data_IF_086446645463
#
_entry.id   IF_086446645463
#
_cell.length_a   1.000
_cell.length_b   1.000
_cell.length_c   1.000
_cell.angle_alpha   90.00
_cell.angle_beta   90.00
_cell.angle_gamma   90.00
#
_symmetry.space_group_name_H-M   'P 1'
#
loop_
_entity.id
_entity.type
_entity.pdbx_description
1 polymer ?
#
# COMPACT_ATOMS: atom_id res chain seq x y z
N UNK A 1 2.06 -4.70 -9.22
CA UNK A 1 1.69 -5.88 -8.45
C UNK A 1 0.00 -6.14 -7.98
N UNK A 2 -0.60 -5.33 -7.35
CA UNK A 2 -2.57 -5.48 -7.10
C UNK A 2 -2.66 -6.07 -8.65
N UNK A 3 -2.45 -5.21 -9.86
CA UNK A 3 -3.23 -5.66 -11.03
C UNK A 3 -2.94 -7.33 -11.40
N UNK A 4 -1.84 -7.40 -11.53
CA UNK A 4 -1.42 -8.70 -11.76
C UNK A 4 -1.89 -9.64 -10.74
N UNK A 5 -2.27 -9.35 -9.17
CA UNK A 5 -3.25 -10.44 -8.37
C UNK A 5 -4.69 -10.38 -8.42
N UNK A 6 -5.18 -9.33 -9.37
CA UNK A 6 -6.56 -9.21 -9.62
C UNK A 6 -6.27 -9.71 -11.22
N UNK A 7 -6.03 -9.64 -12.21
CA UNK A 7 -5.66 -11.03 -13.28
C UNK A 7 -5.43 -12.42 -13.37
N UNK A 8 -4.75 -12.79 -11.83
CA UNK A 8 -4.75 -14.25 -11.62
C UNK A 8 -5.97 -14.85 -10.65
N UNK A 9 -6.11 -14.15 -10.04
CA UNK A 9 -7.12 -14.07 -8.91
C UNK A 9 -8.52 -14.00 -8.84
N UNK A 10 -8.90 -13.48 -9.83
CA UNK A 10 -10.26 -12.70 -9.75
C UNK A 10 -10.51 -12.75 -11.61
N UNK A 11 -9.70 -12.39 -12.63
CA UNK A 11 -10.27 -12.29 -13.94
C UNK A 11 -9.77 -13.94 -14.35
N UNK A 12 -9.13 -15.08 -13.39
CA UNK A 12 -9.03 -16.11 -13.41
C UNK A 12 -7.52 -16.73 -14.86
N UNK A 13 -6.88 -15.24 -15.49
CA UNK A 13 -5.98 -15.59 -16.51
C UNK A 13 -5.03 -16.32 -16.13
N UNK A 14 -4.49 -17.10 -15.76
CA UNK A 14 -3.63 -17.95 -15.29
C UNK A 14 -2.28 -18.47 -16.33
N UNK A 15 -2.56 -18.69 -17.44
CA UNK A 15 -2.05 -19.17 -18.74
C UNK A 15 -1.39 -18.39 -19.24
N UNK A 16 0.04 -18.33 -20.22
CA UNK A 16 0.25 -17.29 -20.80
C UNK A 16 -0.08 -16.48 -22.06
N UNK A 17 -1.14 -17.41 -22.32
CA UNK A 17 -2.32 -17.18 -23.80
C UNK A 17 -3.51 -16.13 -22.94
N UNK A 18 -3.93 -16.76 -21.84
CA UNK A 18 -4.68 -15.73 -21.74
C UNK A 18 -4.57 -14.60 -20.58
N UNK A 19 -2.93 -14.32 -20.49
CA UNK A 19 -3.02 -13.10 -19.72
C UNK A 19 -2.04 -12.25 -21.34
N UNK A 20 -2.20 -12.65 -22.50
CA UNK A 20 -1.92 -11.79 -23.43
C UNK A 20 -2.55 -11.59 -24.52
N UNK A 21 -3.87 -12.01 -24.21
CA UNK A 21 -5.16 -11.76 -24.36
C UNK A 21 -6.01 -10.68 -23.59
N UNK A 22 -5.67 -10.37 -22.01
CA UNK A 22 -6.02 -9.38 -21.51
C UNK A 22 -4.75 -8.64 -20.65
N UNK A 23 -4.00 -8.29 -21.52
CA UNK A 23 -2.53 -7.44 -21.05
C UNK A 23 -3.06 -5.98 -21.41
N UNK A 24 -4.31 -5.47 -22.73
CA UNK A 24 -4.68 -4.13 -22.73
C UNK A 24 -6.07 -3.95 -21.07
N UNK A 25 -6.31 -4.96 -20.77
CA UNK A 25 -7.21 -4.61 -19.97
C UNK A 25 -6.36 -4.46 -18.41
N UNK A 26 -4.99 -5.28 -18.54
CA UNK A 26 -4.26 -5.27 -16.96
C UNK A 26 -3.56 -3.86 -17.32
N UNK A 27 -3.16 -2.87 -18.38
CA UNK A 27 -2.47 -2.31 -18.11
C UNK A 27 -3.49 -0.68 -18.15
N UNK A 28 -4.60 -0.98 -18.81
CA UNK A 28 -5.50 -0.14 -18.23
C UNK A 28 -6.09 -0.09 -16.97
N UNK A 29 -5.88 -0.96 -16.04
CA UNK A 29 -6.16 -1.42 -14.51
C UNK A 29 -5.09 -1.34 -14.16
N UNK A 30 -3.71 -1.14 -14.16
CA UNK A 30 -1.97 -0.87 -13.74
C UNK A 30 -2.90 0.67 -13.76
N UNK A 31 -2.69 1.48 -14.88
CA UNK A 31 -2.50 3.24 -14.77
C UNK A 31 -3.76 3.62 -14.18
N UNK A 32 -4.91 2.96 -14.59
CA UNK A 32 -6.11 3.68 -13.27
C UNK A 32 -5.72 3.14 -11.39
N UNK A 33 -5.49 2.14 -11.14
CA UNK A 33 -4.92 1.61 -10.24
C UNK A 33 -3.63 2.76 -9.30
N UNK A 34 -3.02 3.27 -10.34
CA UNK A 34 -1.63 3.89 -10.17
C UNK A 34 -1.54 5.47 -9.48
N UNK A 35 -2.11 6.23 -9.45
CA UNK A 35 -2.85 7.36 -9.33
C UNK A 35 -3.12 7.41 -7.58
N UNK A 36 -4.25 6.36 -7.69
CA UNK A 36 -5.11 6.18 -6.24
C UNK A 36 -3.93 5.31 -5.19
N UNK A 37 -3.46 4.45 -5.93
CA UNK A 37 -2.39 4.07 -4.85
C UNK A 37 -1.79 5.03 -4.36
N UNK A 38 -0.96 5.54 -5.11
CA UNK A 38 -0.11 6.58 -4.63
C UNK A 38 -1.04 7.89 -3.34
N UNK A 39 -1.95 8.05 -4.20
CA UNK A 39 -3.00 8.79 -3.63
C UNK A 39 -3.43 8.24 -2.00
N UNK A 40 -3.52 7.21 -1.68
CA UNK A 40 -3.46 6.59 -0.49
C UNK A 40 -2.39 6.52 0.44
N UNK A 41 -1.14 6.05 -0.38
CA UNK A 41 0.12 6.38 0.81
C UNK A 41 0.24 7.62 1.53
N UNK A 42 -0.12 8.87 0.42
CA UNK A 42 0.22 10.13 0.61
C UNK A 42 -0.98 10.00 1.89
N UNK A 43 -2.40 9.55 2.06
CA UNK A 43 -2.91 9.35 2.90
C UNK A 43 -2.24 9.07 3.97
N UNK A 44 -1.35 7.68 4.22
CA UNK A 44 -0.87 7.28 5.26
C UNK A 44 0.12 7.94 5.53
N UNK A 45 0.76 8.47 4.88
CA UNK A 45 2.08 9.61 5.29
C UNK A 45 1.79 11.12 5.84
N UNK A 46 0.36 11.76 5.35
CA UNK A 46 0.20 12.74 5.70
C UNK A 46 -0.39 12.69 7.74
N UNK A 47 -1.49 11.56 7.40
CA UNK A 47 -1.83 10.75 8.62
C UNK A 47 -0.98 10.55 9.64
N UNK A 48 0.12 9.65 9.76
CA UNK A 48 1.44 9.27 10.33
C UNK A 48 1.87 10.87 10.81
N UNK A 49 2.02 11.59 10.33
CA UNK A 49 2.87 13.30 10.48
C UNK A 49 1.85 14.21 11.16
N UNK A 50 0.56 14.19 10.27
CA UNK A 50 -0.28 14.75 11.78
C UNK A 50 -0.41 14.43 13.00
N UNK A 51 -0.92 13.04 12.95
CA UNK A 51 -0.59 12.22 14.41
C UNK A 51 0.55 12.21 15.31
N UNK A 52 1.91 12.28 14.83
CA UNK A 52 2.91 12.80 15.75
C UNK A 52 3.03 14.14 15.92
N UNK A 53 2.60 14.92 15.41
CA UNK A 53 2.57 16.43 15.33
C UNK A 53 1.02 16.55 16.66
N UNK A 54 0.29 16.27 16.86
CA UNK A 54 -1.02 15.96 17.65
C UNK A 54 -0.52 15.22 19.49
N UNK A 55 0.50 14.37 18.97
CA UNK A 55 1.27 13.97 20.23
C UNK A 55 2.06 14.58 20.30
N UNK A 56 2.99 15.30 19.91
CA UNK A 56 3.97 15.81 20.09
C UNK A 56 3.81 17.27 20.85
N UNK A 57 2.82 17.60 20.69
CA UNK A 57 2.02 18.85 21.30
C UNK A 57 1.66 18.66 22.27
N UNK A 58 1.03 17.67 23.10
CA UNK A 58 0.93 16.97 24.02
C UNK A 58 -0.72 16.97 24.04
N UNK A 59 -0.98 16.53 22.84
CA UNK A 59 -2.53 16.21 22.77
C UNK A 59 -3.07 14.67 23.21
N UNK A 60 -4.52 14.62 23.68
CA UNK A 60 -4.65 13.45 24.06
C UNK A 60 -4.67 12.54 23.05
N UNK A 61 -3.64 10.92 23.61
CA UNK A 61 -4.07 9.90 22.07
C UNK A 61 -5.29 9.48 22.17
N UNK A 62 -5.55 9.27 20.52
CA UNK A 62 -7.04 9.04 19.40
C UNK A 62 -7.56 8.13 20.34
N UNK A 63 -6.81 6.91 21.10
CA UNK A 63 -7.46 5.78 21.47
C UNK A 63 -8.27 6.34 22.95
N UNK A 64 -8.11 7.67 23.29
CA UNK A 64 -9.28 7.92 24.86
C UNK A 64 -10.35 9.23 24.22
N UNK A 65 -9.89 9.79 22.93
CA UNK A 65 -11.21 10.57 22.70
C UNK A 65 -11.83 9.27 22.14
N UNK A 66 -13.17 10.61 22.45
CA UNK A 66 -14.57 10.09 21.58
C UNK A 66 -14.91 11.13 20.30
N UNK A 67 -14.81 10.19 19.57
CA UNK A 67 -15.18 10.94 18.19
C UNK A 67 -16.44 10.15 17.22
N UNK A 68 -17.05 10.54 16.49
CA UNK A 68 -17.89 10.13 15.64
C UNK A 68 -17.25 10.50 14.16
N UNK A 69 -15.59 10.83 13.66
CA UNK A 69 -14.96 10.88 12.79
C UNK A 69 -13.29 11.49 13.45
N UNK A 70 -12.53 10.57 12.96
CA UNK A 70 -10.95 10.75 13.45
C UNK A 70 -10.70 12.13 13.05
N UNK A 71 -10.53 13.06 14.07
CA UNK A 71 -10.24 14.42 13.43
C UNK A 71 -8.74 14.52 12.52
N UNK A 72 -8.05 13.49 12.97
CA UNK A 72 -6.66 13.40 11.95
C UNK A 72 -7.22 12.87 10.86
N UNK A 73 -7.89 12.21 10.53
CA UNK A 73 -8.49 11.31 9.45
C UNK A 73 -9.28 12.50 8.42
N UNK A 74 -10.03 12.96 9.26
CA UNK A 74 -10.87 14.59 8.10
C UNK A 74 -10.05 15.34 7.93
N UNK A 75 -9.08 15.64 8.62
CA UNK A 75 -7.94 16.90 7.89
C UNK A 75 -7.48 16.24 6.71
N UNK A 76 -6.71 15.00 7.00
CA UNK A 76 -6.13 14.37 5.46
C UNK A 76 -6.84 13.82 4.09
N UNK A 77 -8.60 13.71 4.81
CA UNK A 77 -9.49 13.64 3.64
C UNK A 77 -9.83 15.17 3.41
N UNK A 78 -9.71 16.10 3.77
CA UNK A 78 -10.22 17.13 3.18
C UNK A 78 -9.42 17.80 2.36
N UNK A 79 -8.14 17.21 1.99
CA UNK A 79 -7.25 17.31 1.09
C UNK A 79 -7.31 17.08 -0.56
N UNK A 80 -8.56 15.90 -0.44
CA UNK A 80 -8.90 15.20 -2.13
C UNK A 80 -10.00 16.06 -1.80
N UNK A 81 -10.23 16.29 -3.39
CA UNK A 81 -11.78 16.46 -4.38
C UNK A 81 -12.60 14.99 -4.03
N UNK A 82 -13.90 15.29 -4.27
CA UNK A 82 -15.22 14.31 -3.92
C UNK A 82 -14.92 13.40 -4.99
N UNK A 83 -14.55 13.28 -5.98
CA UNK A 83 -14.41 12.37 -6.75
C UNK A 83 -12.64 11.23 -6.65
N UNK A 84 -11.78 12.02 -6.29
CA UNK A 84 -10.56 11.01 -6.11
C UNK A 84 -11.00 10.21 -4.50
N UNK A 85 -11.24 11.49 -3.50
CA UNK A 85 -12.02 10.77 -2.20
C UNK A 85 -12.90 9.19 -2.35
N UNK A 86 -14.34 9.35 -3.16
CA UNK A 86 -14.87 8.16 -3.35
C UNK A 86 -14.03 6.98 -4.28
N UNK A 87 -13.44 7.75 -5.22
CA UNK A 87 -12.24 6.39 -5.96
C UNK A 87 -11.73 6.18 -5.22
N UNK A 88 -10.53 6.57 -4.06
CA UNK A 88 -10.06 6.01 -2.89
C UNK A 88 -10.74 5.18 -2.12
N UNK A 89 -11.58 5.84 -1.62
CA UNK A 89 -12.69 4.74 -0.91
C UNK A 89 -13.07 3.35 -1.24
N UNK A 90 -13.57 3.65 -2.87
CA UNK A 90 -13.93 2.35 -3.57
C UNK A 90 -12.30 1.32 -4.05
N UNK A 91 -11.42 1.72 -3.83
CA UNK A 91 -9.98 1.31 -3.98
C UNK A 91 -9.56 0.69 -2.79
N UNK A 92 -9.83 1.40 -1.90
CA UNK A 92 -9.05 0.99 -0.49
C UNK A 92 -8.93 -0.66 0.31
N UNK A 93 -10.40 -1.47 -0.41
CA UNK A 93 -10.40 -2.91 0.21
C UNK A 93 -9.80 -3.85 -0.92
N UNK A 94 -9.85 -3.24 -2.05
CA UNK A 94 -8.76 -3.72 -3.15
C UNK A 94 -7.29 -4.17 -2.51
N UNK A 95 -6.64 -2.88 -2.33
CA UNK A 95 -5.27 -2.45 -2.23
C UNK A 95 -4.80 -3.04 -0.79
N UNK A 96 -5.82 -3.30 0.21
CA UNK A 96 -5.42 -3.87 1.43
C UNK A 96 -5.92 -5.30 1.30
N UNK A 97 -6.80 -5.68 0.69
CA UNK A 97 -6.88 -7.04 1.05
C UNK A 97 -5.51 -7.81 -0.14
N UNK A 98 -5.29 -7.20 -1.01
CA UNK A 98 -4.26 -7.44 -2.17
C UNK A 98 -2.54 -7.80 -0.88
N UNK A 99 -2.65 -6.36 -0.30
CA UNK A 99 -1.73 -6.74 0.64
C UNK A 99 -1.73 -7.50 1.78
N UNK A 100 -2.46 -7.83 2.51
CA UNK A 100 -2.94 -8.79 3.04
C UNK A 100 -3.05 -9.90 2.97
N UNK A 101 -3.46 -10.24 1.54
CA UNK A 101 -3.19 -12.08 0.96
C UNK A 101 -2.06 -12.29 0.65
N UNK A 102 -1.06 -11.46 0.51
CA UNK A 102 0.34 -11.31 0.52
C UNK A 102 1.27 -11.93 1.63
N UNK A 103 0.68 -11.60 2.79
CA UNK A 103 1.21 -11.50 3.80
C UNK A 103 0.65 -12.78 4.73
N UNK A 104 -0.31 -13.47 4.15
CA UNK A 104 -1.06 -14.56 4.52
C UNK A 104 -0.18 -16.43 4.39
N UNK A 105 -0.84 -16.90 4.66
CA UNK A 105 -0.18 -18.42 3.77
C UNK A 105 -1.35 -18.93 3.02
N UNK A 106 -0.53 -19.30 2.12
CA UNK A 106 -1.19 -20.13 0.85
C UNK A 106 -2.35 -21.02 1.30
N UNK A 107 -3.97 -20.12 0.16
CA UNK A 107 -5.03 -20.61 1.02
C UNK A 107 -5.20 -22.13 0.23
N UNK A 108 -4.05 -22.73 -0.67
CA UNK A 108 -4.55 -24.22 -0.77
C UNK A 108 -3.89 -24.92 0.19
N UNK A 109 -2.89 -24.32 1.02
CA UNK A 109 -2.29 -25.61 1.92
C UNK A 109 -3.20 -25.75 3.49
N UNK A 110 -3.81 -26.42 2.94
CA UNK A 110 -4.53 -27.36 4.46
C UNK A 110 -3.08 -27.44 5.76
N UNK A 111 -3.79 -27.78 6.63
CA UNK A 111 -3.09 -28.22 8.02
C UNK A 111 -2.03 -28.73 8.40
N UNK A 112 -1.52 -30.06 7.90
CA UNK A 112 -0.63 -31.08 6.82
C UNK A 112 0.42 -30.55 5.86
N UNK A 113 -0.20 -29.77 5.28
CA UNK A 113 0.89 -29.08 4.28
C UNK A 113 1.38 -28.34 4.94
N UNK A 114 0.89 -27.16 5.79
CA UNK A 114 1.47 -26.36 6.16
C UNK A 114 2.78 -26.79 7.08
N UNK A 115 2.38 -27.82 7.57
CA UNK A 115 3.17 -28.25 8.70
C UNK A 115 4.35 -28.90 7.72
N UNK A 116 4.46 -29.49 6.49
CA UNK A 116 5.31 -30.31 6.14
C UNK A 116 5.71 -28.83 4.63
N UNK A 117 5.29 -27.81 4.42
CA UNK A 117 5.54 -27.01 3.68
C UNK A 117 6.83 -26.30 4.55
N UNK A 118 6.92 -26.43 5.76
CA UNK A 118 7.41 -25.34 7.10
C UNK A 118 6.66 -24.08 6.99
N UNK A 119 4.83 -24.08 6.82
CA UNK A 119 3.94 -22.45 6.62
C UNK A 119 3.92 -22.52 8.31
N UNK A 120 4.28 -22.30 9.03
CA UNK A 120 4.48 -22.87 10.56
C UNK A 120 4.09 -21.33 11.12
N UNK A 121 4.07 -20.31 10.81
CA UNK A 121 3.27 -18.72 10.74
C UNK A 121 2.18 -18.76 10.53
N UNK A 122 0.91 -18.44 11.18
CA UNK A 122 -0.37 -17.56 10.64
C UNK A 122 -0.27 -16.09 10.18
N UNK A 123 -1.21 -15.71 9.47
CA UNK A 123 -1.11 -14.23 9.23
C UNK A 123 -0.88 -13.01 10.18
N UNK A 124 -0.40 -12.40 9.78
CA UNK A 124 0.11 -11.10 10.95
C UNK A 124 -1.08 -10.18 11.41
N UNK A 125 -1.05 -10.38 12.83
CA UNK A 125 -2.14 -9.23 13.71
C UNK A 125 -2.35 -7.69 12.79
N UNK A 126 -3.93 -7.59 12.97
CA UNK A 126 -4.09 -6.34 12.27
C UNK A 126 -3.51 -4.91 12.46
N UNK A 127 -2.99 -4.67 13.40
CA UNK A 127 -2.00 -3.60 14.52
C UNK A 127 -0.72 -4.08 13.38
N UNK A 128 -0.41 -5.07 12.90
CA UNK A 128 1.29 -5.26 12.10
C UNK A 128 0.90 -4.42 10.51
N UNK A 129 -0.47 -4.79 10.12
CA UNK A 129 -0.81 -3.99 9.04
C UNK A 129 -1.06 -2.80 9.28
N UNK A 130 -1.47 -2.51 10.22
CA UNK A 130 -1.67 -0.68 10.36
C UNK A 130 -0.06 0.09 10.80
N UNK A 131 0.86 -0.95 10.99
CA UNK A 131 2.02 -0.22 11.21
C UNK A 131 2.83 -0.13 10.49
N UNK A 132 2.73 -1.14 9.72
CA UNK A 132 3.65 -1.38 8.07
C UNK A 132 3.16 -0.06 7.47
N UNK A 133 2.01 0.34 7.21
CA UNK A 133 1.44 1.27 6.22
C UNK A 133 1.40 2.62 7.32
N UNK A 134 1.03 2.90 8.28
CA UNK A 134 1.29 4.05 9.08
C UNK A 134 2.47 4.45 9.37
N UNK A 135 3.64 3.75 9.65
CA UNK A 135 5.01 3.40 10.25
C UNK A 135 5.89 3.48 9.40
N UNK A 136 5.72 3.17 8.47
CA UNK A 136 6.67 1.85 7.47
C UNK A 136 6.66 2.59 5.92
N UNK A 137 5.55 3.17 5.73
CA UNK A 137 4.94 3.95 4.34
C UNK A 137 4.96 2.91 3.49
N UNK A 138 4.57 3.23 1.60
CA UNK A 138 4.96 2.64 0.65
C UNK A 138 6.01 1.92 0.83
N UNK A 139 7.54 2.10 0.94
CA UNK A 139 8.31 1.79 0.66
C UNK A 139 8.82 0.44 1.55
N UNK A 140 7.87 0.48 3.00
CA UNK A 140 8.26 -0.94 3.68
C UNK A 140 6.92 -1.74 3.27
N UNK A 141 5.86 -1.72 2.96
CA UNK A 141 5.29 -2.28 2.26
C UNK A 141 5.25 -3.34 0.83
N UNK A 142 6.25 -1.70 -0.18
CA UNK A 142 6.81 -2.64 -1.31
C UNK A 142 7.77 -3.36 -0.74
N UNK A 143 8.59 -3.61 -0.05
CA UNK A 143 9.94 -4.59 0.51
C UNK A 143 9.40 -5.69 0.48
N UNK A 144 8.20 -5.83 1.62
CA UNK A 144 7.52 -7.23 1.98
C UNK A 144 6.83 -7.47 0.87
N UNK A 145 6.55 -7.34 -0.24
CA UNK A 145 5.70 -7.52 -1.43
C UNK A 145 6.67 -8.21 -2.46
N UNK A 146 7.66 -7.36 -2.33
CA UNK A 146 8.86 -8.04 -3.79
C UNK A 146 9.05 -9.17 -3.10
N UNK A 147 9.80 -9.17 -1.88
CA UNK A 147 10.44 -10.56 -1.25
C UNK A 147 9.80 -11.66 -1.87
N UNK A 148 10.63 -12.82 -2.17
CA UNK A 148 10.08 -13.93 -2.58
C UNK A 148 9.75 -15.22 -1.53
N UNK A 149 8.90 -16.22 -1.54
CA UNK A 149 8.63 -17.13 -0.96
C UNK A 149 7.58 -16.45 0.33
N UNK A 150 7.04 -17.63 1.11
CA UNK A 150 6.63 -17.30 2.36
C UNK A 150 7.04 -16.71 3.66
N UNK A 151 7.74 -17.84 4.02
CA UNK A 151 8.55 -18.08 5.22
C UNK A 151 9.59 -16.43 5.51
N UNK A 152 10.18 -16.51 4.37
CA UNK A 152 11.22 -15.40 4.06
C UNK A 152 10.63 -13.98 4.68
N UNK A 153 9.56 -13.87 3.81
CA UNK A 153 8.50 -12.97 4.22
C UNK A 153 7.93 -12.21 5.25
N UNK A 154 7.10 -13.37 5.79
CA UNK A 154 6.52 -13.89 7.18
C UNK A 154 8.00 -12.98 8.35
N UNK A 155 9.18 -14.20 8.14
CA UNK A 155 10.12 -13.58 9.04
C UNK A 155 10.59 -12.56 8.80
N UNK A 156 10.79 -11.81 7.92
CA UNK A 156 11.01 -10.02 7.57
C UNK A 156 10.47 -9.25 8.08
N UNK A 157 8.70 -9.67 8.24
CA UNK A 157 7.56 -8.96 9.04
C UNK A 157 8.04 -8.82 10.65
N UNK A 158 8.20 -10.60 11.01
CA UNK A 158 8.34 -10.38 12.33
C UNK A 158 9.67 -9.69 12.94
N UNK A 159 10.65 -9.65 12.14
CA UNK A 159 12.40 -9.10 12.52
C UNK A 159 11.71 -7.30 12.45
N UNK A 160 10.83 -6.94 11.29
CA UNK A 160 11.05 -5.49 11.38
C UNK A 160 10.17 -5.07 12.54
N UNK A 161 8.80 -5.60 12.80
CA UNK A 161 7.84 -5.29 13.92
C UNK A 161 8.69 -5.04 14.87
N UNK A 162 9.48 -6.48 15.49
CA UNK A 162 10.13 -6.69 16.68
C UNK A 162 11.50 -5.19 17.13
N UNK A 163 11.97 -4.46 15.85
CA UNK A 163 13.02 -3.79 15.74
C UNK A 163 12.16 -2.24 16.37
N UNK A 164 10.79 -2.03 15.66
CA UNK A 164 9.74 -1.61 15.65
C UNK A 164 8.76 -1.12 16.89
N UNK A 165 8.63 -2.17 17.76
CA UNK A 165 8.19 -2.15 18.73
C UNK A 165 9.06 -2.63 20.04
N UNK A 166 9.85 -3.06 19.89
CA UNK A 166 11.20 -3.47 21.32
C UNK A 166 11.47 -2.12 21.80
N UNK A 167 10.96 -1.92 23.38
CA UNK A 167 11.26 -0.66 23.99
C UNK A 167 12.48 -1.31 24.33
N UNK A 168 13.72 -0.65 24.76
CA UNK A 168 14.96 -1.03 25.78
C UNK A 168 14.28 -1.67 27.12
N UNK A 169 14.26 -3.07 26.97
CA UNK A 169 14.26 -3.32 28.64
C UNK A 169 15.87 -2.85 28.99
N UNK A 170 15.48 -2.28 29.97
CA UNK A 170 16.93 -2.05 31.28
C UNK A 170 17.77 -3.21 31.08
N UNK A 171 18.48 -2.96 30.85
CA UNK A 171 19.91 -4.34 30.87
C UNK A 171 20.31 -4.08 32.06
N UNK A 172 19.93 -4.78 33.38
CA UNK A 172 20.31 -4.53 34.35
C UNK A 172 21.81 -4.89 35.08
N UNK A 173 22.51 -3.84 34.78
CA UNK A 173 24.34 -3.08 34.88
C UNK A 173 24.86 -4.51 35.82
N UNK A 174 24.95 -5.64 34.98
CA UNK A 174 25.74 -6.68 36.33
C UNK A 174 27.10 -5.99 36.76
N UNK A 175 27.44 -5.69 38.18
CA UNK A 175 28.59 -5.20 38.11
C UNK A 175 29.79 -5.87 38.21
N UNK A 176 30.83 -5.45 37.53
CA UNK A 176 32.25 -5.50 38.70
C UNK A 176 32.86 -6.75 39.37
N UNK A 177 33.55 -7.44 38.62
CA UNK A 177 34.61 -8.57 38.79
C UNK A 177 34.07 -9.71 39.81
N UNK A 178 34.84 -10.68 39.72
CA UNK A 178 35.69 -11.30 39.55
C UNK A 178 37.23 -12.49 39.61
N UNK A 179 37.99 -12.63 39.10
CA UNK A 179 38.87 -13.90 39.65
C UNK A 179 38.82 -15.22 39.24
N UNK A 180 39.96 -15.80 38.77
CA UNK A 180 39.54 -17.96 39.00
C UNK A 180 39.65 -18.03 40.36
N UNK A 181 39.50 -19.38 40.35
CA UNK A 181 39.61 -20.98 39.58
C UNK A 181 39.11 -21.87 39.43
N UNK A 182 39.49 -23.29 39.37
CA UNK A 182 40.39 -24.17 39.25
C UNK A 182 40.04 -25.36 38.20
N UNK A 183 41.43 -25.85 37.65
CA UNK A 183 41.33 -27.35 37.63
C UNK A 183 40.56 -28.33 37.15
N UNK A 184 40.77 -29.06 35.74
CA UNK A 184 40.56 -30.31 35.39
C UNK A 184 39.26 -31.28 35.73
N UNK A 185 38.49 -31.88 34.46
CA UNK A 185 38.72 -33.46 34.35
C UNK A 185 37.79 -33.79 33.20
N UNK A 186 37.52 -34.48 32.28
CA UNK A 186 37.05 -34.51 31.23
C UNK A 186 36.08 -35.88 30.85
N UNK A 187 34.96 -36.01 30.56
CA UNK A 187 34.35 -36.63 29.77
C UNK A 187 33.10 -36.80 28.48
N UNK A 188 33.09 -37.58 27.58
CA UNK A 188 32.29 -36.79 26.21
C UNK A 188 30.88 -37.46 26.82
N UNK A 189 30.40 -36.79 25.91
CA UNK A 189 28.35 -36.98 25.63
C UNK A 189 27.69 -35.93 26.44
N UNK A 190 26.84 -35.47 26.90
CA UNK A 190 26.10 -35.15 25.52
C UNK A 190 25.60 -33.96 25.37
N UNK A 191 25.45 -33.81 24.14
CA UNK A 191 25.19 -32.20 23.32
C UNK A 191 23.73 -31.97 22.97
N UNK A 192 23.01 -31.06 23.79
CA UNK A 192 21.40 -30.76 24.34
C UNK A 192 21.72 -29.40 23.91
N UNK A 193 20.80 -28.95 22.75
CA UNK A 193 21.03 -27.90 22.39
C UNK A 193 20.14 -26.65 23.10
N UNK A 194 21.05 -26.23 24.45
CA UNK A 194 19.92 -24.69 24.80
C UNK A 194 20.31 -23.30 23.95
N UNK A 195 18.64 -22.83 24.46
CA UNK A 195 18.44 -22.09 23.25
C UNK A 195 19.92 -20.73 23.19
N UNK A 196 20.31 -20.46 22.58
CA UNK A 196 21.76 -19.55 22.01
C UNK A 196 20.90 -18.64 21.60
N UNK A 197 20.97 -17.25 22.11
CA UNK A 197 20.11 -15.77 22.06
C UNK A 197 21.00 -15.50 20.49
N UNK A 198 20.07 -15.48 19.74
CA UNK A 198 20.66 -15.09 18.29
C UNK A 198 20.59 -13.65 17.68
N UNK A 199 21.95 -13.36 17.90
CA UNK A 199 22.51 -11.93 17.97
C UNK A 199 23.79 -11.69 17.01
N UNK A 200 24.17 -12.80 16.96
CA UNK A 200 25.84 -13.64 16.32
C UNK A 200 25.40 -13.98 14.72
N UNK A 201 24.87 -13.56 14.43
CA UNK A 201 24.92 -14.41 12.67
C UNK A 201 24.46 -13.83 11.26
N UNK A 202 25.01 -12.57 11.06
CA UNK A 202 25.31 -11.81 10.30
C UNK A 202 26.59 -10.92 10.44
N UNK A 203 28.01 -11.18 9.52
CA UNK A 203 28.57 -9.85 8.69
C UNK A 203 27.65 -8.96 8.60
N UNK A 204 27.69 -7.98 9.07
CA UNK A 204 26.98 -6.73 8.24
C UNK A 204 27.77 -5.49 7.77
N UNK A 205 27.85 -5.75 6.54
CA UNK A 205 28.67 -4.72 5.37
C UNK A 205 28.26 -3.44 5.84
N UNK A 206 28.74 -2.42 6.24
CA UNK A 206 28.19 -1.10 6.17
C UNK A 206 27.69 -0.38 4.93
N UNK A 207 28.54 -0.91 4.05
CA UNK A 207 27.93 0.03 2.54
C UNK A 207 26.88 0.17 2.64
N UNK A 208 26.21 -1.57 3.00
CA UNK A 208 24.61 -1.81 2.98
C UNK A 208 23.71 -1.35 3.93
N UNK A 209 24.13 -0.49 4.82
CA UNK A 209 22.91 0.01 5.99
C UNK A 209 22.64 1.29 5.32
N UNK A 210 23.40 1.99 4.25
CA UNK A 210 22.35 3.32 3.46
C UNK A 210 21.29 3.49 3.07
N UNK A 211 20.18 2.21 3.00
CA UNK A 211 18.72 2.64 3.18
C UNK A 211 18.43 3.23 4.47
N UNK A 212 17.83 4.48 3.71
CA UNK A 212 17.11 5.50 4.38
C UNK A 212 16.08 5.07 5.68
N UNK A 213 15.47 3.80 5.17
CA UNK A 213 14.48 3.65 5.70
C UNK A 213 14.97 2.40 6.77
N UNK A 214 15.87 1.85 7.06
CA UNK A 214 16.61 0.95 7.64
C UNK A 214 16.19 1.34 9.32
N UNK A 215 15.33 -0.15 9.96
CA UNK A 215 15.08 0.28 11.19
C UNK A 215 15.92 -0.45 11.91
N UNK A 216 16.93 -0.93 11.53
CA UNK A 216 18.09 -1.97 12.34
C UNK A 216 18.98 -0.32 13.66
N UNK A 217 18.82 -0.77 14.58
CA UNK A 217 19.98 0.34 15.67
C UNK A 217 21.40 0.51 15.29
N UNK A 218 22.07 0.02 13.91
CA UNK A 218 23.16 -0.12 13.48
C UNK A 218 23.05 1.38 12.51
N UNK A 219 22.15 1.08 11.50
CA UNK A 219 22.03 2.17 10.27
C UNK A 219 21.44 3.20 10.67
N UNK A 220 20.47 2.97 12.17
CA UNK A 220 20.15 4.65 12.45
C UNK A 220 20.82 5.30 13.07
N UNK A 221 21.98 4.85 13.73
CA UNK A 221 23.03 5.58 14.69
C UNK A 221 23.83 5.89 13.75
N UNK A 222 24.38 5.02 12.50
CA UNK A 222 25.32 5.42 11.51
C UNK A 222 24.71 6.99 10.65
N UNK A 223 23.26 7.17 11.04
CA UNK A 223 22.86 8.08 9.75
C UNK A 223 22.89 9.59 10.53
N UNK A 224 22.88 9.52 12.11
CA UNK A 224 23.20 10.70 12.47
C UNK A 224 24.60 11.88 12.13
N UNK A 225 25.54 10.90 11.33
CA UNK A 225 26.81 11.36 10.31
C UNK A 225 26.16 11.99 9.09
N UNK A 226 25.19 12.19 8.49
CA UNK A 226 25.29 13.46 7.28
C UNK A 226 25.39 14.64 8.17
N UNK A 227 26.25 15.34 7.18
CA UNK A 227 26.54 16.89 7.59
C UNK A 227 24.98 17.61 7.35
N UNK A 228 25.15 18.83 8.93
CA UNK A 228 23.86 19.45 8.56
C UNK A 228 24.62 20.78 7.90
N UNK A 229 25.53 21.12 7.19
CA UNK A 229 26.31 21.76 6.94
C UNK A 229 26.37 22.19 5.32
N UNK A 230 25.12 22.05 4.90
CA UNK A 230 24.59 21.69 3.56
C UNK A 230 23.22 22.97 3.89
N UNK A 231 23.86 24.31 3.24
CA UNK A 231 22.76 25.35 3.82
C UNK A 231 21.94 25.51 2.17
N UNK A 232 22.32 24.75 1.61
CA UNK A 232 21.64 24.53 0.12
C UNK A 232 20.60 23.81 0.16
N UNK A 233 18.93 24.00 -0.92
CA UNK A 233 18.18 23.33 -1.19
C UNK A 233 17.22 23.17 0.12
N UNK A 234 16.43 24.23 0.76
CA UNK A 234 15.60 24.50 1.51
C UNK A 234 14.29 24.18 0.10
N UNK A 235 14.16 22.68 -0.35
CA UNK A 235 12.36 22.30 -1.35
C UNK A 235 13.00 21.10 -0.79
N UNK A 236 12.02 20.31 -1.27
CA UNK A 236 11.29 19.13 -0.75
C UNK A 236 12.17 17.90 -0.88
N UNK A 237 13.38 17.91 -1.70
CA UNK A 237 14.25 16.68 -1.31
C UNK A 237 14.97 16.58 -0.83
N UNK A 238 15.16 17.80 0.07
CA UNK A 238 16.13 18.01 1.19
C UNK A 238 15.74 17.47 2.40
N UNK A 239 14.22 17.36 2.65
CA UNK A 239 13.36 16.81 4.20
C UNK A 239 13.87 15.63 4.56
N UNK A 240 14.46 14.98 4.02
CA UNK A 240 14.71 13.37 3.47
C UNK A 240 13.77 12.60 2.83
N UNK A 241 13.79 11.28 2.82
CA UNK A 241 12.49 10.70 1.95
C UNK A 241 11.29 10.43 2.64
N UNK A 242 10.04 10.47 2.02
CA UNK A 242 9.16 9.94 2.70
C UNK A 242 9.14 8.77 3.62
N UNK A 243 7.73 9.61 4.71
CA UNK A 243 7.84 8.46 5.91
C UNK A 243 9.25 8.04 6.68
N UNK A 244 10.52 8.83 6.40
CA UNK A 244 11.55 8.41 7.43
C UNK A 244 11.39 7.88 8.26
N UNK A 245 11.91 7.04 9.49
CA UNK A 245 11.95 6.40 10.53
C UNK A 245 11.77 6.88 11.55
N UNK A 246 11.09 6.72 12.35
CA UNK A 246 10.81 7.44 13.81
C UNK A 246 11.29 7.07 14.89
N UNK A 247 11.37 8.15 15.52
CA UNK A 247 12.02 8.35 16.95
C UNK A 247 11.66 7.18 17.60
N UNK A 248 12.22 6.44 18.64
CA UNK A 248 12.07 5.45 19.65
C UNK A 248 11.11 5.88 20.54
N UNK A 249 11.20 7.40 20.96
CA UNK A 249 10.04 7.95 21.90
C UNK A 249 8.63 7.88 21.15
N UNK A 250 9.10 8.68 20.35
CA UNK A 250 7.57 8.73 19.03
C UNK A 250 6.62 7.41 18.72
N UNK A 251 8.01 6.55 18.92
CA UNK A 251 7.54 5.30 18.51
C UNK A 251 6.34 4.11 19.94
N UNK A 252 7.16 4.45 20.73
CA UNK A 252 6.30 4.49 22.33
C UNK A 252 4.63 4.58 22.17
N UNK A 253 4.74 5.82 21.75
CA UNK A 253 3.20 6.73 22.09
C UNK A 253 2.35 6.71 20.92
N UNK A 254 2.79 6.50 19.00
CA UNK A 254 2.19 6.37 18.07
C UNK A 254 1.34 5.00 18.20
N UNK A 255 2.37 3.82 17.92
CA UNK A 255 1.96 2.21 17.98
C UNK A 255 1.14 1.75 19.14
N UNK A 256 0.82 2.39 20.55
CA UNK A 256 -0.56 1.45 21.18
C UNK A 256 -1.61 2.54 21.15
N UNK A 257 -1.77 3.76 19.77
CA UNK A 257 -2.86 4.53 19.48
C UNK A 257 -3.25 4.28 17.87
N UNK A 258 -2.46 3.32 17.37
CA UNK A 258 -2.92 3.39 15.61
C UNK A 258 -4.18 2.44 16.10
N UNK A 259 -5.15 3.24 15.18
CA UNK A 259 -6.17 2.30 14.95
C UNK A 259 -5.93 0.67 14.45
N UNK A 260 -7.11 0.11 14.53
CA UNK A 260 -6.82 -1.40 12.93
C UNK A 260 -7.47 -0.82 12.25
N UNK A 261 -6.68 -1.46 11.32
CA UNK A 261 -6.20 -1.03 9.56
C UNK A 261 -7.69 -0.70 8.85
N UNK A 262 -8.48 -1.71 9.57
CA UNK A 262 -9.78 -1.65 8.77
C UNK A 262 -10.84 -0.25 9.42
N UNK A 263 -10.23 0.91 10.43
CA UNK A 263 -10.69 1.78 11.08
C UNK A 263 -9.99 2.73 10.37
N UNK A 264 -9.28 2.90 10.47
CA UNK A 264 -7.73 3.39 9.69
C UNK A 264 -8.55 3.74 8.52
N UNK A 265 -8.84 5.19 7.48
CA UNK A 265 -9.64 5.26 6.50
C UNK A 265 -11.28 4.88 6.51
N UNK A 266 -11.90 3.51 6.15
CA UNK A 266 -13.06 3.27 5.87
C UNK A 266 -14.17 4.08 6.74
N UNK A 267 -14.12 4.75 7.99
CA UNK A 267 -15.06 4.84 8.77
C UNK A 267 -15.40 6.35 8.11
N UNK A 268 -14.37 6.74 8.72
CA UNK A 268 -14.20 8.42 8.26
C UNK A 268 -14.91 8.93 6.47
N UNK A 269 -13.79 8.20 5.78
CA UNK A 269 -13.90 7.75 4.41
C UNK A 269 -15.66 8.27 4.27
N UNK A 270 -16.55 7.14 4.62
CA UNK A 270 -17.83 6.61 4.13
C UNK A 270 -18.73 7.84 4.87
N UNK A 271 -18.07 8.23 5.94
CA UNK A 271 -19.26 9.79 6.61
C UNK A 271 -18.99 10.81 5.78
N UNK A 272 -17.92 11.20 5.49
CA UNK A 272 -17.41 12.50 4.79
C UNK A 272 -18.05 12.15 3.23
N UNK A 273 -18.46 10.82 2.31
CA UNK A 273 -18.87 10.77 1.56
C UNK A 273 -20.40 10.84 1.28
N UNK A 274 -21.25 11.10 2.61
CA UNK A 274 -22.38 11.11 2.36
C UNK A 274 -22.24 12.87 3.32
N UNK A 275 -21.91 12.88 3.78
CA UNK A 275 -21.44 14.57 4.46
C UNK A 275 -21.95 15.29 3.15
N UNK A 276 -20.86 15.11 2.69
CA UNK A 276 -20.33 15.83 1.29
C UNK A 276 -21.51 15.83 0.05
N UNK A 277 -22.04 14.87 0.25
CA UNK A 277 -23.38 14.26 -1.22
C UNK A 277 -23.02 13.79 -2.42
N UNK A 278 -21.67 12.89 -1.94
CA UNK A 278 -21.09 12.73 -2.99
C UNK A 278 -21.77 11.27 -3.92
N UNK A 279 -22.36 10.70 -3.06
CA UNK A 279 -23.41 9.33 -3.15
C UNK A 279 -25.20 9.49 -2.11
N UNK A 280 -25.31 9.41 -2.42
CA UNK A 280 -27.24 9.68 -1.73
C UNK A 280 -26.85 8.57 -0.53
N UNK A 281 -26.47 7.41 -0.47
CA UNK A 281 -26.62 6.17 0.22
C UNK A 281 -24.70 5.48 -0.15
N UNK A 282 -24.58 4.54 1.09
CA UNK A 282 -23.55 3.85 0.87
C UNK A 282 -24.02 2.46 0.45
N UNK A 283 -24.80 1.90 -0.22
CA UNK A 283 -25.22 1.08 -1.25
C UNK A 283 -24.78 1.37 -2.69
N UNK A 284 -24.88 2.84 -3.08
CA UNK A 284 -24.14 3.62 -3.97
C UNK A 284 -22.57 3.25 -4.36
N UNK A 285 -22.24 3.44 -3.36
CA UNK A 285 -20.16 2.79 -3.06
C UNK A 285 -20.54 1.95 -4.14
N UNK A 286 -19.51 1.57 -5.18
CA UNK A 286 -19.32 0.49 -5.99
C UNK A 286 -18.52 -0.57 -5.20
N UNK A 287 -19.11 -1.62 -5.33
CA UNK A 287 -18.25 -2.92 -4.60
C UNK A 287 -17.13 -3.05 -5.05
N UNK A 288 -16.22 -4.06 -4.93
CA UNK A 288 -14.64 -4.77 -5.58
C UNK A 288 -15.40 -5.02 -7.02
N UNK A 289 -15.85 -6.12 -6.83
CA UNK A 289 -16.44 -6.16 -8.32
C UNK A 289 -16.42 -4.91 -9.69
N UNK A 290 -17.77 -4.40 -9.09
CA UNK A 290 -18.00 -2.99 -9.79
C UNK A 290 -16.68 -2.42 -9.70
N UNK A 291 -15.61 -2.13 -8.90
CA UNK A 291 -14.68 -1.66 -9.07
C UNK A 291 -13.73 -2.05 -10.07
N UNK A 292 -13.61 -3.47 -9.70
CA UNK A 292 -12.20 -3.94 -10.90
C UNK A 292 -13.02 -4.19 -12.06
N UNK A 293 -14.43 -4.19 -12.53
CA UNK A 293 -15.13 -3.85 -13.85
C UNK A 293 -14.67 -2.44 -14.32
N UNK A 294 -14.83 -1.19 -13.53
CA UNK A 294 -14.65 -0.51 -14.06
C UNK A 294 -13.79 0.41 -14.19
N UNK A 295 -12.29 -0.60 -13.91
CA UNK A 295 -10.65 -0.23 -14.05
C UNK A 295 -10.13 -0.78 -15.30
N UNK A 296 -10.91 -2.01 -15.77
CA UNK A 296 -11.02 -2.57 -17.24
C UNK A 296 -12.00 -2.14 -17.80
N UNK A 297 -12.74 -1.12 -17.89
CA UNK A 297 -13.75 -0.95 -18.81
C UNK A 297 -12.84 -0.12 -20.27
N UNK A 298 -13.39 -0.02 -21.53
CA UNK A 298 -12.87 0.64 -22.28
C UNK A 298 -13.20 1.89 -21.90
N UNK A 299 -12.47 3.38 -22.45
CA UNK A 299 -13.56 4.56 -21.65
C UNK A 299 -14.29 4.72 -23.23
N UNK A 300 -15.30 4.94 -22.92
CA UNK A 300 -16.26 5.61 -23.38
C UNK A 300 -15.67 6.87 -24.89
N UNK A 301 -15.30 6.24 -25.61
CA UNK A 301 -14.98 7.94 -26.32
C UNK A 301 -16.35 8.48 -26.65
N UNK A 302 -16.40 9.79 -25.89
CA UNK A 302 -17.08 10.86 -26.02
C UNK A 302 -16.99 11.33 -27.52
N UNK A 303 -17.31 10.72 -28.61
CA UNK A 303 -17.57 11.26 -29.78
C UNK A 303 -18.58 12.38 -29.69
N UNK A 304 -17.97 13.96 -29.12
CA UNK A 304 -18.68 14.82 -29.01
C UNK A 304 -19.68 15.35 -30.40
N UNK A 305 -20.87 14.45 -30.25
CA UNK A 305 -21.75 15.18 -31.26
C UNK A 305 -22.34 16.04 -31.17
N UNK A 306 -22.13 17.42 -31.63
CA UNK A 306 -21.77 18.70 -31.47
C UNK A 306 -23.18 18.93 -31.53
N UNK A 307 -24.66 19.58 -31.03
CA UNK A 307 -25.59 19.32 -31.82
C UNK A 307 -25.71 21.14 -32.27
N UNK A 308 -26.21 21.40 -33.32
CA UNK A 308 -26.52 22.67 -34.19
C UNK A 308 -24.59 23.45 -34.46
N UNK A 309 -24.74 23.61 -35.78
CA UNK A 309 -25.37 24.39 -36.71
C UNK A 309 -25.58 24.13 -38.27
N UNK A 310 -26.37 24.59 -38.80
CA UNK A 310 -26.26 24.13 -40.66
C UNK A 310 -25.24 25.16 -41.38
N UNK A 311 -25.70 24.90 -42.69
CA UNK A 311 -24.82 26.45 -43.50
C UNK A 311 -23.54 25.95 -44.19
N UNK A 312 -23.24 25.68 -45.18
CA UNK A 312 -23.65 26.30 -46.42
C UNK A 312 -23.47 25.01 -47.88
N UNK A 313 -24.41 25.00 -48.79
CA UNK A 313 -24.40 24.13 -49.83
C UNK A 313 -24.09 25.51 -51.05
N UNK A 314 -22.87 25.59 -51.82
CA UNK A 314 -22.93 25.90 -53.11
C UNK A 314 -24.02 25.54 -54.32
N UNK A 315 -24.72 26.09 -54.20
CA UNK A 315 -25.09 25.74 -55.83
C UNK A 315 -25.06 25.99 -57.17
N UNK A 316 -24.55 26.13 -57.78
CA UNK A 316 -24.16 25.83 -59.38
C UNK A 316 -24.79 25.14 -59.84
N UNK A 317 -26.13 26.23 -60.84
CA UNK A 317 -26.76 25.65 -62.07
C UNK A 317 -26.14 26.12 -63.45
N UNK A 318 -26.31 25.63 -63.86
CA UNK A 318 -25.76 25.95 -65.50
C UNK A 318 -26.64 24.86 -66.74
N UNK A 319 -26.98 25.20 -67.39
CA UNK A 319 -27.96 24.35 -68.75
C UNK A 319 -28.77 23.39 -68.76
N UNK A 320 -29.60 22.74 -68.55
CA UNK A 320 -30.42 23.02 -70.29
C UNK A 320 -29.43 21.76 -70.88
N UNK A 321 -30.29 20.95 -71.24
CA UNK A 321 -30.67 20.25 -72.41
C UNK A 321 -31.61 19.34 -72.20
N UNK A 322 -32.95 19.34 -73.04
CA UNK A 322 -34.02 18.19 -72.85
C UNK A 322 -34.62 17.48 -73.96
N UNK A 323 -34.55 16.56 -74.54
CA UNK A 323 -35.30 15.91 -75.30
C UNK A 323 -36.35 14.36 -74.19
N UNK A 324 -37.65 14.27 -74.82
CA UNK A 324 -39.05 13.53 -74.62
C UNK A 324 -39.26 12.36 -75.08
N UNK A 325 -39.56 11.31 -74.99
CA UNK A 325 -40.61 10.46 -75.71
C UNK A 325 -40.17 10.22 -77.17
N UNK A 326 -40.52 9.16 -77.85
CA UNK A 326 -41.97 8.30 -77.63
C UNK A 326 -41.76 6.57 -77.57
N UNK A 327 -42.71 5.90 -76.99
CA UNK A 327 -43.61 5.06 -78.27
C UNK A 327 -42.24 3.61 -79.29
N UNK A 328 -42.42 2.34 -79.00
CA UNK A 328 -41.96 1.56 -79.86
C UNK A 328 -42.86 0.16 -79.31
N UNK A 329 -43.93 -0.72 -79.62
CA UNK A 329 -43.56 -1.85 -79.48
C UNK A 329 -44.34 -2.39 -81.11
N UNK A 330 -43.99 -4.05 -80.82
CA UNK A 330 -43.87 -4.92 -82.44
C UNK A 330 -42.84 -5.13 -82.48
N UNK A 331 -42.50 -6.21 -82.92
CA UNK A 331 -42.50 -7.73 -82.91
C UNK A 331 -42.54 -8.63 -83.73
N UNK A 332 -42.04 -9.87 -83.40
CA UNK A 332 -41.68 -10.81 -83.86
C UNK A 332 -40.06 -10.87 -83.96
#
# INVERSE_FOLDING_TARGET
MISSQATKEIFLRTSEMERLEFEPQHQRMRERLMPLVFALFHYFETYRDLHVRHINSGGVPLRHQVFTMNPIEVQVMSMYDDETLLKMHQVFPLVISSFSRRLRPPSYAGQIERAFKGYLKDRPADEVYATVLAVGGLRQAQQFWEMKGYNIRRAAVDTWYGFVTRSPVEVPTKSKMGTKIISHLGRKKHQQAEVATSETAAHHDVTCCNEWFCVKPSCVSARRRHSTDNLVFYNSLAAGPPMAPLSKETLRHILPDLPHLSNIWMHTAEALILERKIVNRPQDIKRNSEVLLALIKEDEVVVAANPVDNWTTPRTSVHTEALAAATGAVGN
#
